data_IF_743212793465
#
_entry.id   IF_743212793465
#
_cell.length_a   1.000
_cell.length_b   1.000
_cell.length_c   1.000
_cell.angle_alpha   90.00
_cell.angle_beta   90.00
_cell.angle_gamma   90.00
#
_symmetry.space_group_name_H-M   'P 1'
#
loop_
_entity.id
_entity.type
_entity.pdbx_description
1 polymer ?
#
# COMPACT_ATOMS: atom_id res chain seq x y z
N UNK A 1 8.20 -46.03 -65.61
CA UNK A 1 9.60 -46.16 -65.79
C UNK A 1 10.46 -45.69 -64.92
N UNK A 2 10.47 -45.96 -63.28
CA UNK A 2 11.82 -45.77 -62.80
C UNK A 2 12.23 -44.46 -62.20
N UNK A 3 12.88 -44.22 -61.02
CA UNK A 3 12.66 -44.84 -59.65
C UNK A 3 13.47 -43.65 -59.03
N UNK A 4 12.62 -43.76 -57.63
CA UNK A 4 13.63 -43.64 -56.26
C UNK A 4 14.10 -42.44 -55.98
N UNK A 5 14.27 -41.70 -54.52
CA UNK A 5 14.73 -41.97 -52.95
C UNK A 5 14.08 -40.17 -52.53
N UNK A 6 13.54 -40.72 -50.83
CA UNK A 6 13.86 -41.02 -50.05
C UNK A 6 13.33 -39.98 -48.86
N UNK A 7 12.06 -40.56 -48.31
CA UNK A 7 12.09 -40.96 -46.91
C UNK A 7 12.88 -39.25 -45.74
N UNK A 8 12.03 -38.56 -44.78
CA UNK A 8 11.45 -39.22 -43.51
C UNK A 8 11.75 -38.97 -42.35
N UNK A 9 11.31 -38.02 -41.75
CA UNK A 9 10.62 -38.00 -40.57
C UNK A 9 10.90 -36.68 -38.75
N UNK A 10 9.68 -36.51 -38.28
CA UNK A 10 9.93 -35.63 -37.24
C UNK A 10 10.93 -36.08 -36.08
N UNK A 11 10.78 -35.18 -35.50
CA UNK A 11 11.67 -36.28 -33.58
C UNK A 11 10.43 -35.25 -32.36
N UNK A 12 10.12 -36.48 -31.78
CA UNK A 12 9.50 -35.97 -30.47
C UNK A 12 10.04 -35.79 -29.15
N UNK A 13 10.50 -35.20 -28.37
CA UNK A 13 10.50 -35.21 -26.86
C UNK A 13 9.53 -34.47 -25.92
N UNK A 14 9.18 -35.34 -24.54
CA UNK A 14 9.52 -36.22 -23.56
C UNK A 14 8.22 -36.24 -22.94
N UNK A 15 7.55 -37.53 -22.86
CA UNK A 15 6.71 -37.52 -21.45
C UNK A 15 7.90 -38.56 -19.84
N UNK A 16 7.44 -38.15 -19.35
CA UNK A 16 7.57 -39.00 -17.76
C UNK A 16 8.07 -38.51 -16.95
N UNK A 17 7.53 -38.50 -15.43
CA UNK A 17 8.47 -39.59 -14.58
C UNK A 17 6.92 -38.90 -13.12
N UNK A 18 6.29 -40.37 -13.11
CA UNK A 18 5.30 -40.38 -11.97
C UNK A 18 6.40 -41.49 -11.13
N UNK A 19 6.38 -41.46 -10.25
CA UNK A 19 7.15 -42.40 -8.95
C UNK A 19 5.91 -43.01 -8.29
N UNK A 20 5.52 -44.54 -8.66
CA UNK A 20 4.28 -45.31 -7.63
C UNK A 20 5.94 -46.22 -7.49
N UNK A 21 5.96 -46.41 -6.01
CA UNK A 21 6.25 -47.85 -5.38
C UNK A 21 6.56 -47.57 -3.72
N UNK A 22 5.10 -48.02 -2.79
CA UNK A 22 5.44 -48.81 -1.31
C UNK A 22 6.49 -50.14 -1.69
N UNK A 23 7.07 -49.96 -0.60
CA UNK A 23 7.32 -51.12 0.09
C UNK A 23 8.77 -51.67 1.01
N UNK A 24 8.05 -51.95 2.38
CA UNK A 24 8.96 -52.34 3.37
C UNK A 24 10.22 -52.40 3.42
N UNK A 25 10.36 -52.27 4.39
CA UNK A 25 12.52 -52.27 5.28
C UNK A 25 12.46 -51.54 6.62
N UNK A 26 12.16 -52.35 7.63
CA UNK A 26 12.57 -52.81 8.66
C UNK A 26 13.19 -51.73 10.00
N UNK A 27 12.68 -51.85 11.10
CA UNK A 27 12.87 -51.10 12.08
C UNK A 27 14.58 -51.22 12.44
N UNK A 28 15.23 -50.10 13.03
CA UNK A 28 16.60 -50.40 13.62
C UNK A 28 16.74 -49.26 14.74
N UNK A 29 16.27 -49.08 15.64
CA UNK A 29 16.67 -48.21 17.34
C UNK A 29 18.01 -47.67 17.06
N UNK A 30 18.41 -46.51 17.16
CA UNK A 30 19.35 -45.92 17.46
C UNK A 30 18.72 -45.37 18.68
N UNK A 31 19.42 -45.73 20.36
CA UNK A 31 19.43 -44.73 21.22
C UNK A 31 20.17 -43.64 20.89
N UNK A 32 20.15 -42.34 21.02
CA UNK A 32 20.72 -41.06 21.48
C UNK A 32 19.84 -40.27 22.86
N UNK A 33 20.61 -40.53 23.78
CA UNK A 33 20.62 -40.01 25.29
C UNK A 33 21.38 -38.74 25.20
N UNK A 34 20.56 -37.70 25.34
CA UNK A 34 21.26 -36.56 25.62
C UNK A 34 20.80 -35.17 25.08
N UNK A 35 19.97 -34.45 26.39
CA UNK A 35 19.37 -33.23 26.57
C UNK A 35 18.17 -33.02 26.87
N UNK A 36 17.37 -33.41 28.10
CA UNK A 36 16.26 -33.10 28.42
C UNK A 36 16.92 -31.94 29.89
N UNK A 37 17.03 -31.25 29.30
CA UNK A 37 17.15 -29.81 30.13
C UNK A 37 17.18 -28.48 29.28
N UNK A 38 15.83 -27.72 29.41
CA UNK A 38 15.18 -26.26 29.96
C UNK A 38 14.11 -25.84 28.74
N UNK A 39 13.35 -26.49 29.76
CA UNK A 39 12.16 -25.71 29.78
C UNK A 39 12.39 -24.63 31.13
N UNK A 40 12.28 -23.27 30.91
CA UNK A 40 12.44 -22.43 32.28
C UNK A 40 12.01 -21.28 31.51
N UNK A 41 11.01 -21.04 32.00
CA UNK A 41 10.33 -19.67 31.69
C UNK A 41 10.20 -18.87 30.51
N UNK A 42 9.29 -19.23 29.67
CA UNK A 42 8.51 -18.00 29.24
C UNK A 42 7.13 -17.92 28.77
N UNK A 43 6.23 -18.51 29.26
CA UNK A 43 5.03 -18.89 28.79
C UNK A 43 4.16 -18.49 30.54
N UNK A 44 4.33 -17.08 30.81
CA UNK A 44 2.78 -16.27 31.63
C UNK A 44 3.15 -15.06 31.49
N UNK A 45 2.59 -14.97 30.02
CA UNK A 45 1.83 -13.37 30.01
C UNK A 45 1.42 -13.46 28.53
N UNK A 46 0.41 -14.06 28.57
CA UNK A 46 -0.93 -13.85 27.36
C UNK A 46 -2.24 -14.13 28.17
N UNK A 47 -2.42 -13.47 28.60
CA UNK A 47 -4.09 -13.13 28.43
C UNK A 47 -5.04 -12.14 28.86
N UNK A 48 -5.46 -11.16 27.84
CA UNK A 48 -6.95 -10.66 27.89
C UNK A 48 -6.70 -9.21 26.06
N UNK A 49 -6.43 -10.11 25.27
CA UNK A 49 -7.10 -9.72 23.75
C UNK A 49 -8.07 -9.88 23.28
N UNK A 50 -9.12 -8.95 24.58
CA UNK A 50 -10.45 -8.55 23.68
C UNK A 50 -9.66 -7.13 23.17
N UNK A 51 -10.50 -6.79 21.99
CA UNK A 51 -9.76 -5.19 21.01
C UNK A 51 -10.13 -4.30 21.83
N UNK A 52 -9.27 -3.75 22.53
CA UNK A 52 -8.77 -2.84 23.05
C UNK A 52 -7.40 -2.45 21.72
N UNK A 53 -7.84 -1.84 20.87
CA UNK A 53 -6.83 -0.88 20.45
C UNK A 53 -5.74 -0.47 21.01
N UNK A 54 -4.38 -0.74 21.41
CA UNK A 54 -3.59 -0.22 22.09
C UNK A 54 -3.10 1.22 21.93
N UNK A 55 -4.13 1.81 22.55
CA UNK A 55 -3.64 3.10 22.46
C UNK A 55 -2.47 4.08 22.18
N UNK A 56 -1.44 3.70 22.73
CA UNK A 56 -0.54 4.35 22.61
C UNK A 56 0.38 3.71 21.44
N UNK A 57 0.32 2.22 20.84
CA UNK A 57 0.49 2.13 19.45
C UNK A 57 -0.24 2.66 18.45
N UNK A 58 -1.39 2.68 18.74
CA UNK A 58 -2.16 3.60 17.60
C UNK A 58 -1.79 5.25 17.33
N UNK A 59 -1.31 5.50 18.83
CA UNK A 59 -1.11 6.94 19.02
C UNK A 59 0.43 7.42 18.19
N UNK A 60 0.68 6.28 18.35
CA UNK A 60 2.25 6.11 18.17
C UNK A 60 3.88 6.93 18.35
N UNK A 61 3.37 7.59 19.66
CA UNK A 61 3.99 8.37 20.27
C UNK A 61 5.51 7.91 20.50
N UNK A 62 5.69 6.54 20.34
CA UNK A 62 6.92 6.29 20.95
C UNK A 62 7.84 6.32 19.65
N UNK A 63 7.59 6.68 18.41
CA UNK A 63 8.40 6.61 17.18
C UNK A 63 8.83 8.27 17.44
N UNK A 64 8.19 9.36 17.81
CA UNK A 64 9.36 10.10 18.58
C UNK A 64 10.29 10.35 19.01
N UNK A 65 10.45 9.32 19.74
CA UNK A 65 11.65 9.21 20.81
C UNK A 65 12.76 8.07 20.66
N UNK A 66 12.10 6.96 19.61
CA UNK A 66 13.31 6.18 19.09
C UNK A 66 13.22 6.10 17.86
N UNK A 67 15.16 6.52 17.99
CA UNK A 67 16.22 7.02 16.68
C UNK A 67 15.77 5.82 15.30
N UNK A 68 15.72 4.27 16.37
CA UNK A 68 15.07 3.21 15.31
C UNK A 68 14.23 3.20 14.56
N UNK A 69 13.67 4.30 14.85
CA UNK A 69 12.10 4.32 14.36
C UNK A 69 12.15 4.40 12.67
N UNK A 70 13.27 5.14 12.03
CA UNK A 70 13.54 5.75 11.15
C UNK A 70 12.63 7.08 10.48
N UNK A 71 12.18 7.65 11.72
CA UNK A 71 10.91 8.30 11.67
C UNK A 71 11.42 9.77 10.53
N UNK A 72 12.35 10.47 10.92
CA UNK A 72 13.51 11.51 10.15
C UNK A 72 13.55 11.18 8.45
N UNK A 73 14.11 10.13 7.80
CA UNK A 73 14.16 9.57 6.84
C UNK A 73 12.41 9.43 6.29
N UNK A 74 11.86 8.81 6.55
CA UNK A 74 10.15 8.61 5.91
C UNK A 74 9.57 10.36 5.93
N UNK A 75 9.81 10.74 7.01
CA UNK A 75 9.26 12.68 6.63
C UNK A 75 10.24 13.19 5.69
N UNK A 76 11.49 13.36 5.33
CA UNK A 76 12.45 13.67 4.38
C UNK A 76 11.93 12.93 2.92
N UNK A 77 11.54 11.58 2.60
CA UNK A 77 10.97 10.76 1.85
C UNK A 77 9.43 11.38 1.53
N UNK A 78 8.65 11.71 2.21
CA UNK A 78 7.26 12.58 1.63
C UNK A 78 7.49 13.67 1.49
N UNK A 79 8.10 14.50 2.15
CA UNK A 79 8.99 15.68 1.68
C UNK A 79 9.18 15.90 0.19
N UNK A 80 9.85 14.86 -0.30
CA UNK A 80 10.87 14.52 -1.65
C UNK A 80 9.58 14.48 -2.35
N UNK A 81 9.08 13.14 -2.20
CA UNK A 81 7.78 12.74 -3.14
C UNK A 81 7.09 13.65 -3.52
N UNK A 82 6.61 14.56 -2.18
CA UNK A 82 5.37 15.81 -2.61
C UNK A 82 5.92 16.72 -3.19
N UNK A 83 7.60 17.17 -3.22
CA UNK A 83 8.12 17.97 -3.62
C UNK A 83 8.33 17.68 -5.15
N UNK A 84 8.53 16.59 -5.74
CA UNK A 84 8.56 16.52 -7.36
C UNK A 84 7.18 16.06 -7.60
N UNK A 85 6.22 15.28 -7.01
CA UNK A 85 4.84 15.57 -7.40
C UNK A 85 4.46 17.07 -7.82
N UNK A 86 4.61 17.68 -6.97
CA UNK A 86 4.26 19.09 -7.87
C UNK A 86 4.81 19.64 -8.36
N UNK A 87 6.22 19.85 -8.73
CA UNK A 87 6.74 20.28 -9.60
C UNK A 87 6.79 19.51 -10.74
N UNK A 88 6.77 18.52 -10.96
CA UNK A 88 6.43 17.82 -12.44
C UNK A 88 5.13 17.79 -12.76
N UNK A 89 4.42 17.54 -11.75
CA UNK A 89 2.76 17.09 -11.97
C UNK A 89 2.29 19.00 -12.39
N UNK A 90 2.33 19.87 -11.89
CA UNK A 90 1.88 21.22 -12.16
C UNK A 90 2.75 21.96 -13.17
N UNK A 91 3.92 21.38 -13.40
CA UNK A 91 4.74 22.05 -14.52
C UNK A 91 4.28 21.42 -15.91
N UNK A 92 3.81 20.20 -15.91
CA UNK A 92 2.65 19.68 -17.41
C UNK A 92 1.46 20.58 -17.54
N UNK A 93 1.07 21.04 -16.85
CA UNK A 93 -0.19 22.09 -16.31
C UNK A 93 0.30 22.90 -18.11
N UNK A 94 1.28 23.86 -17.97
CA UNK A 94 1.25 24.56 -19.18
C UNK A 94 1.25 23.64 -20.75
N UNK A 95 1.32 22.16 -20.78
CA UNK A 95 0.92 21.86 -21.83
C UNK A 95 -0.61 22.13 -22.75
N UNK A 96 -1.66 22.12 -21.45
CA UNK A 96 -3.10 22.54 -21.68
C UNK A 96 -3.75 21.38 -22.72
N UNK A 97 -3.36 19.74 -22.21
CA UNK A 97 -3.55 18.82 -23.24
C UNK A 97 -3.95 18.30 -21.63
N UNK A 98 -5.40 17.72 -21.26
CA UNK A 98 -5.81 16.55 -19.97
C UNK A 98 -5.16 15.52 -20.23
N UNK A 99 -4.53 14.99 -21.60
CA UNK A 99 -4.15 13.28 -21.33
C UNK A 99 -2.55 13.91 -20.76
N UNK A 100 -1.90 14.74 -21.51
CA UNK A 100 0.00 14.95 -20.91
C UNK A 100 -0.15 15.49 -19.76
N UNK A 101 -1.48 15.74 -18.90
CA UNK A 101 -1.02 16.44 -17.51
C UNK A 101 -1.95 15.35 -16.63
N UNK A 102 -2.63 14.53 -17.05
CA UNK A 102 -3.05 13.15 -16.05
C UNK A 102 -2.07 12.25 -16.09
N UNK A 103 -1.10 12.31 -17.57
CA UNK A 103 -0.15 11.18 -17.48
C UNK A 103 1.23 11.44 -16.88
N UNK A 104 1.20 13.17 -16.81
CA UNK A 104 2.85 13.63 -16.08
C UNK A 104 2.29 13.29 -14.51
N UNK A 105 1.24 13.86 -13.57
CA UNK A 105 0.85 13.49 -12.61
C UNK A 105 0.76 11.81 -12.02
N UNK A 106 0.20 11.14 -12.92
CA UNK A 106 -0.25 9.61 -12.58
C UNK A 106 1.37 8.99 -12.59
N UNK A 107 2.16 8.70 -13.52
CA UNK A 107 3.20 8.73 -13.62
C UNK A 107 4.83 9.11 -12.57
N UNK A 108 4.45 10.71 -11.99
CA UNK A 108 5.04 11.26 -11.17
C UNK A 108 4.97 10.42 -9.69
N UNK A 109 3.47 10.29 -9.73
CA UNK A 109 3.33 9.55 -8.45
C UNK A 109 3.70 7.79 -8.10
N UNK A 110 3.97 7.56 -9.35
CA UNK A 110 4.18 6.26 -9.59
C UNK A 110 6.26 5.77 -9.37
N UNK A 111 6.92 6.94 -9.73
CA UNK A 111 8.10 7.30 -9.99
C UNK A 111 8.26 7.48 -8.17
N UNK A 112 7.78 8.39 -8.16
CA UNK A 112 8.12 8.85 -6.50
C UNK A 112 7.70 8.27 -5.84
N UNK A 113 6.91 7.12 -5.92
CA UNK A 113 6.17 5.79 -4.65
C UNK A 113 7.22 4.70 -4.96
N UNK A 114 8.13 4.71 -6.37
CA UNK A 114 9.23 3.84 -6.37
C UNK A 114 10.01 4.37 -5.44
N UNK A 115 10.69 5.10 -6.13
CA UNK A 115 11.64 5.88 -5.55
C UNK A 115 11.53 5.74 -3.62
N UNK A 116 10.25 6.23 -3.08
CA UNK A 116 10.68 6.36 -1.54
C UNK A 116 9.35 5.76 -1.03
N UNK A 117 8.98 4.49 -1.48
CA UNK A 117 7.92 3.70 -0.99
C UNK A 117 8.56 2.68 -0.01
N UNK A 118 9.50 1.68 -0.16
CA UNK A 118 10.29 1.14 1.07
C UNK A 118 10.77 1.95 1.92
N UNK A 119 10.66 3.34 1.99
CA UNK A 119 11.50 4.04 3.20
C UNK A 119 10.14 4.98 3.91
N UNK A 120 9.24 5.49 3.22
CA UNK A 120 7.92 5.78 4.45
C UNK A 120 6.45 4.93 4.19
N UNK A 121 6.29 4.58 2.76
CA UNK A 121 5.15 3.65 2.89
C UNK A 121 4.87 4.63 1.09
N UNK A 122 5.37 5.96 1.04
CA UNK A 122 4.92 6.60 -0.47
C UNK A 122 3.58 7.19 -0.07
N UNK A 123 3.20 7.51 0.81
CA UNK A 123 1.99 8.30 0.73
C UNK A 123 1.77 9.14 -0.34
N UNK A 124 2.50 10.66 -0.16
CA UNK A 124 3.08 11.65 -0.96
C UNK A 124 1.53 12.49 -1.00
N UNK A 125 0.85 12.44 0.25
CA UNK A 125 -1.21 12.50 0.19
C UNK A 125 -1.78 12.57 1.20
N UNK A 126 -2.34 13.55 1.95
CA UNK A 126 -2.51 13.65 2.77
C UNK A 126 -4.04 12.47 2.79
N UNK A 127 -4.61 12.85 1.46
CA UNK A 127 -6.18 11.84 1.66
C UNK A 127 -5.83 10.43 1.87
N UNK A 128 -4.63 9.64 0.89
CA UNK A 128 -3.80 8.65 0.99
C UNK A 128 -3.38 8.54 2.61
N UNK A 129 -3.10 9.22 3.20
CA UNK A 129 -2.37 9.35 5.17
C UNK A 129 -3.76 8.94 5.82
N UNK A 130 -4.82 9.52 5.91
CA UNK A 130 -6.07 9.50 6.61
C UNK A 130 -6.37 8.80 6.45
N UNK A 131 -6.78 8.01 4.89
CA UNK A 131 -7.54 7.14 4.53
C UNK A 131 -7.07 5.45 5.48
N UNK A 132 -5.27 6.02 5.50
CA UNK A 132 -4.39 4.44 6.21
C UNK A 132 -4.30 4.60 7.49
N UNK A 133 -4.28 5.78 8.01
CA UNK A 133 -4.76 6.24 9.28
C UNK A 133 -6.45 5.46 9.89
N UNK A 134 -7.27 5.54 9.32
CA UNK A 134 -8.74 5.65 9.82
C UNK A 134 -8.96 3.60 10.01
N UNK A 135 -7.74 3.03 9.03
CA UNK A 135 -7.53 1.72 8.92
C UNK A 135 -6.77 0.92 10.03
N UNK A 136 -6.34 2.08 10.20
CA UNK A 136 -4.82 1.14 11.80
C UNK A 136 -3.64 1.14 11.09
N UNK A 137 -3.59 1.16 9.80
CA UNK A 137 -2.33 0.87 9.02
C UNK A 137 -0.97 1.86 9.43
N UNK A 138 -1.55 3.28 9.51
CA UNK A 138 -0.28 4.36 10.14
C UNK A 138 -0.81 4.83 11.40
N UNK A 139 0.23 4.96 12.08
CA UNK A 139 -0.28 5.70 13.51
C UNK A 139 -0.36 7.02 13.35
N UNK A 140 -1.42 7.76 14.42
CA UNK A 140 -1.84 8.90 14.35
C UNK A 140 -0.71 9.83 14.25
N UNK A 141 0.34 10.05 15.09
CA UNK A 141 1.06 10.86 15.55
C UNK A 141 2.30 11.23 14.24
N UNK A 142 2.48 9.92 13.56
CA UNK A 142 3.23 9.97 12.12
C UNK A 142 2.55 10.26 10.99
N UNK A 143 1.53 9.83 10.86
CA UNK A 143 0.72 10.29 10.16
C UNK A 143 0.18 11.55 9.83
N UNK A 144 0.03 12.73 11.18
CA UNK A 144 0.13 13.70 11.05
C UNK A 144 1.70 14.61 10.82
N UNK A 145 2.68 14.29 11.21
CA UNK A 145 3.72 14.20 10.70
C UNK A 145 4.33 14.33 8.85
N UNK A 146 3.41 13.67 8.24
CA UNK A 146 3.38 12.94 6.96
C UNK A 146 2.41 14.35 6.56
N UNK A 147 1.57 14.61 6.76
CA UNK A 147 0.89 15.49 6.51
C UNK A 147 1.58 17.13 6.09
N UNK A 148 2.21 16.72 7.88
CA UNK A 148 3.13 18.44 7.52
C UNK A 148 4.08 18.34 6.40
N UNK A 149 4.96 17.48 6.22
CA UNK A 149 6.12 16.75 5.60
C UNK A 149 5.62 16.85 3.85
N UNK A 150 4.55 16.50 3.61
CA UNK A 150 4.17 16.36 2.32
C UNK A 150 3.47 18.01 2.15
N UNK A 151 2.77 18.88 2.74
CA UNK A 151 2.34 20.10 2.62
C UNK A 151 3.72 20.82 2.38
N UNK A 152 4.86 20.96 3.05
CA UNK A 152 5.84 21.93 3.30
C UNK A 152 7.07 21.28 1.81
N UNK A 153 6.55 19.97 1.32
CA UNK A 153 7.53 19.04 -0.10
C UNK A 153 6.11 20.04 -1.10
N UNK A 154 5.20 20.26 -1.00
CA UNK A 154 4.27 20.69 -2.17
C UNK A 154 4.37 22.32 -2.59
N UNK A 155 4.37 22.88 -1.40
CA UNK A 155 4.92 24.49 -1.66
C UNK A 155 6.48 24.74 -1.87
N UNK A 156 7.22 23.43 -1.26
CA UNK A 156 8.71 23.99 -1.81
C UNK A 156 8.97 23.51 -3.58
N UNK A 157 7.98 22.12 -4.05
CA UNK A 157 8.25 21.95 -5.22
C UNK A 157 7.26 22.90 -6.00
N UNK A 158 6.39 23.36 -5.83
CA UNK A 158 5.80 24.69 -6.34
C UNK A 158 6.45 25.75 -6.30
N UNK A 159 7.16 26.29 -5.38
CA UNK A 159 8.36 27.47 -5.59
C UNK A 159 9.48 27.34 -6.54
N UNK A 160 10.19 26.02 -6.29
CA UNK A 160 10.62 25.84 -7.57
C UNK A 160 10.61 25.81 -8.89
N UNK A 161 9.18 25.08 -9.05
CA UNK A 161 8.72 25.22 -10.57
C UNK A 161 7.97 26.68 -10.44
N UNK A 162 7.57 27.90 -10.21
CA UNK A 162 7.62 29.30 -10.57
C UNK A 162 8.96 29.73 -10.31
N UNK A 163 9.61 29.31 -9.68
CA UNK A 163 11.44 30.36 -9.74
C UNK A 163 12.34 29.68 -11.13
N UNK A 164 11.89 28.69 -11.99
CA UNK A 164 12.24 27.64 -13.04
C UNK A 164 11.81 28.32 -14.37
N UNK A 165 10.09 29.05 -14.01
CA UNK A 165 9.45 28.96 -14.87
C UNK A 165 9.68 30.96 -15.69
N UNK A 166 9.56 30.51 -17.26
CA UNK A 166 9.70 32.30 -17.25
C UNK A 166 8.28 32.93 -17.16
N UNK A 167 8.00 33.99 -17.20
CA UNK A 167 6.94 34.75 -16.54
C UNK A 167 5.38 34.39 -17.46
N UNK A 168 6.13 34.35 -19.32
CA UNK A 168 4.89 33.48 -20.00
C UNK A 168 4.18 32.35 -19.51
N UNK A 169 4.77 31.13 -18.59
CA UNK A 169 5.10 30.26 -18.35
C UNK A 169 3.65 30.17 -16.67
N UNK A 170 3.65 31.10 -16.43
CA UNK A 170 3.07 31.33 -14.98
C UNK A 170 1.44 31.39 -14.59
N UNK A 171 1.07 31.14 -15.52
CA UNK A 171 -0.72 32.18 -15.08
C UNK A 171 -1.29 31.09 -14.62
N UNK A 172 -1.03 30.03 -14.14
CA UNK A 172 -1.56 29.39 -12.93
C UNK A 172 -0.58 28.84 -11.97
N UNK A 173 0.71 28.23 -12.57
CA UNK A 173 1.01 27.08 -12.03
C UNK A 173 0.59 26.09 -11.61
N UNK A 174 -0.37 25.27 -12.00
CA UNK A 174 -1.60 24.18 -11.62
C UNK A 174 -2.14 24.51 -10.08
N UNK A 175 -2.45 25.87 -9.69
CA UNK A 175 -3.56 26.27 -9.17
C UNK A 175 -5.07 25.58 -9.43
N UNK A 176 -5.72 24.56 -8.59
CA UNK A 176 -6.87 24.24 -8.85
C UNK A 176 -7.87 24.96 -8.81
N UNK A 177 -8.75 25.16 -9.45
CA UNK A 177 -10.03 25.97 -9.52
C UNK A 177 -11.29 24.92 -9.93
N UNK A 178 -12.41 25.52 -9.51
CA UNK A 178 -13.55 24.97 -9.98
C UNK A 178 -13.84 25.55 -11.72
N UNK A 179 -14.62 25.34 -12.24
CA UNK A 179 -14.22 25.43 -13.84
C UNK A 179 -15.92 25.74 -14.04
N UNK A 180 -15.71 26.53 -14.85
CA UNK A 180 -16.81 27.51 -14.87
C UNK A 180 -18.04 26.71 -15.50
N UNK A 181 -19.67 26.98 -14.28
CA UNK A 181 -20.61 26.05 -14.14
C UNK A 181 -20.31 25.35 -13.20
N UNK A 182 -19.13 24.67 -12.50
CA UNK A 182 -19.15 23.62 -11.44
C UNK A 182 -19.59 24.31 -10.40
N UNK A 183 -20.49 24.14 -9.88
CA UNK A 183 -21.11 24.41 -8.23
C UNK A 183 -20.00 23.92 -7.08
N UNK A 184 -19.62 24.69 -5.79
CA UNK A 184 -18.72 23.94 -5.08
C UNK A 184 -19.21 22.36 -4.72
N UNK A 185 -20.51 21.90 -4.35
CA UNK A 185 -21.24 20.70 -4.18
C UNK A 185 -20.89 19.89 -5.22
N UNK A 186 -20.77 19.73 -6.66
CA UNK A 186 -20.48 18.93 -7.65
C UNK A 186 -18.92 19.18 -7.61
N UNK A 187 -18.19 20.15 -7.18
CA UNK A 187 -16.35 19.83 -7.31
C UNK A 187 -16.23 19.06 -6.11
N UNK A 188 -16.73 19.47 -4.84
CA UNK A 188 -16.47 18.88 -3.85
C UNK A 188 -17.29 17.01 -4.16
N UNK A 189 -18.11 16.63 -4.52
CA UNK A 189 -18.84 15.33 -5.11
C UNK A 189 -17.60 14.75 -5.87
N UNK A 190 -16.81 15.36 -7.31
CA UNK A 190 -15.95 15.20 -8.02
C UNK A 190 -14.53 14.80 -7.32
N UNK A 191 -14.21 15.87 -6.36
CA UNK A 191 -12.77 15.55 -5.48
C UNK A 191 -13.09 14.13 -4.43
N UNK A 192 -14.31 13.96 -3.95
CA UNK A 192 -14.36 12.71 -2.88
C UNK A 192 -14.12 11.45 -4.30
N UNK A 193 -14.45 11.37 -5.16
CA UNK A 193 -14.83 10.08 -6.16
C UNK A 193 -12.89 10.12 -6.75
N UNK A 194 -12.52 11.13 -7.17
CA UNK A 194 -11.37 10.96 -7.28
C UNK A 194 -9.93 10.42 -5.93
N UNK A 195 -10.63 11.01 -5.00
CA UNK A 195 -9.82 10.39 -3.96
C UNK A 195 -9.82 8.83 -3.60
N UNK A 196 -11.24 8.74 -3.28
CA UNK A 196 -12.11 7.35 -3.17
C UNK A 196 -11.47 6.21 -4.30
N UNK A 197 -11.29 6.43 -5.58
CA UNK A 197 -10.44 5.33 -6.58
C UNK A 197 -9.36 5.28 -6.05
N UNK A 198 -8.39 6.18 -5.86
CA UNK A 198 -6.85 6.43 -5.11
C UNK A 198 -6.94 5.26 -4.42
N UNK A 199 -7.51 5.93 -2.92
CA UNK A 199 -6.93 4.98 -1.62
C UNK A 199 -7.97 3.78 -1.53
N UNK A 200 -8.49 2.98 -2.53
CA UNK A 200 -9.28 1.94 -1.95
C UNK A 200 -8.04 1.03 -3.76
N UNK A 201 -7.53 1.39 -4.26
CA UNK A 201 -6.05 1.28 -5.20
C UNK A 201 -5.22 1.26 -4.38
N UNK A 202 -4.61 1.81 -3.73
CA UNK A 202 -3.62 2.13 -2.27
C UNK A 202 -4.04 0.84 -1.97
N UNK A 203 -4.74 0.74 -0.91
CA UNK A 203 -5.74 -0.46 -0.32
C UNK A 203 -5.22 -1.95 -0.66
N UNK A 204 -5.52 -1.57 -1.91
CA UNK A 204 -5.78 -3.25 -3.28
C UNK A 204 -4.63 -3.64 -3.44
N UNK A 205 -3.39 -2.45 -3.78
CA UNK A 205 -2.05 -2.54 -4.14
C UNK A 205 -1.17 -3.05 -3.27
N UNK A 206 -1.52 -2.61 -2.29
CA UNK A 206 -0.37 -2.52 -0.82
C UNK A 206 -0.98 -3.82 -0.01
N UNK A 207 -1.92 -4.63 -0.19
CA UNK A 207 -2.32 -6.01 0.82
C UNK A 207 -1.74 -6.97 0.84
N UNK A 208 -1.25 -7.16 2.25
CA UNK A 208 -0.47 -8.22 3.04
C UNK A 208 -1.02 -10.02 2.08
N UNK A 209 -2.62 -9.75 1.50
CA UNK A 209 -3.17 -11.16 1.28
C UNK A 209 -2.53 -11.34 -0.39
N UNK A 210 -2.29 -10.25 -0.68
CA UNK A 210 -1.95 -9.84 -2.36
C UNK A 210 -0.07 -9.84 -2.65
N UNK A 211 0.75 -10.80 -2.16
CA UNK A 211 2.01 -10.76 -1.95
C UNK A 211 2.24 -9.92 -3.44
N UNK A 212 2.09 -10.94 -4.70
CA UNK A 212 2.36 -10.54 -5.86
C UNK A 212 2.44 -8.84 -6.21
N UNK A 213 0.99 -8.65 -5.82
CA UNK A 213 0.47 -6.89 -6.52
C UNK A 213 1.82 -5.75 -5.69
N UNK A 214 2.87 -6.31 -5.13
CA UNK A 214 3.82 -5.49 -4.10
C UNK A 214 5.38 -4.96 -5.26
N UNK A 215 5.28 -5.37 -6.57
CA UNK A 215 6.36 -4.82 -7.74
C UNK A 215 5.76 -4.35 -8.64
N UNK A 216 4.52 -4.09 -8.87
CA UNK A 216 3.10 -3.59 -9.44
C UNK A 216 3.04 -2.01 -8.80
N UNK A 217 2.57 -2.54 -7.36
CA UNK A 217 1.69 -1.26 -6.65
C UNK A 217 1.83 0.41 -7.07
N UNK A 218 3.19 0.65 -7.29
CA UNK A 218 3.60 1.90 -7.66
C UNK A 218 3.05 2.35 -9.20
N UNK A 219 3.06 1.15 -9.37
CA UNK A 219 2.46 1.78 -11.62
C UNK A 219 1.22 1.86 -11.50
N UNK A 220 0.35 1.16 -10.19
CA UNK A 220 -1.28 0.84 -10.56
C UNK A 220 -1.70 2.20 -9.42
N UNK A 221 -0.94 2.70 -8.36
CA UNK A 221 -1.23 3.61 -7.84
C UNK A 221 -0.97 4.73 -8.69
N UNK A 222 -0.01 4.97 -9.29
CA UNK A 222 -0.20 6.08 -10.24
C UNK A 222 -1.08 6.00 -11.55
N UNK A 223 -1.24 5.11 -12.24
CA UNK A 223 -2.25 5.08 -12.84
C UNK A 223 -4.02 5.40 -12.34
N UNK A 224 -3.69 4.93 -11.27
CA UNK A 224 -5.10 5.46 -10.58
C UNK A 224 -5.58 7.16 -10.36
N UNK A 225 -4.34 7.37 -10.20
CA UNK A 225 -4.11 9.42 -10.32
C UNK A 225 -4.15 9.52 -11.55
N UNK A 226 -3.50 9.21 -12.87
CA UNK A 226 -3.93 9.18 -14.28
C UNK A 226 -5.13 9.72 -14.11
N UNK A 227 -6.40 7.92 -13.87
CA UNK A 227 -7.59 8.24 -14.09
C UNK A 227 -7.85 9.07 -13.66
N UNK A 228 -8.28 9.67 -12.04
CA UNK A 228 -8.34 10.78 -11.61
C UNK A 228 -8.65 11.93 -12.24
N UNK A 229 -7.32 12.26 -12.66
CA UNK A 229 -6.63 13.44 -13.20
C UNK A 229 -7.69 13.70 -15.01
N UNK A 230 -7.83 12.67 -15.42
CA UNK A 230 -8.62 12.66 -16.98
C UNK A 230 -10.11 12.91 -16.81
N UNK A 231 -10.46 12.69 -15.88
CA UNK A 231 -12.15 13.13 -15.07
C UNK A 231 -11.63 14.54 -14.12
N UNK A 232 -10.70 14.55 -13.36
CA UNK A 232 -10.87 15.62 -12.47
C UNK A 232 -10.66 17.31 -12.84
N UNK A 233 -9.48 17.02 -14.12
CA UNK A 233 -8.63 18.13 -14.55
C UNK A 233 -10.13 19.17 -15.35
N UNK A 234 -10.80 18.56 -16.12
CA UNK A 234 -11.98 19.98 -16.73
C UNK A 234 -12.89 20.27 -15.44
N UNK A 235 -12.91 19.77 -14.65
CA UNK A 235 -13.59 20.45 -13.68
C UNK A 235 -13.24 20.76 -12.55
N UNK A 236 -12.17 20.33 -12.05
CA UNK A 236 -12.10 20.99 -10.62
C UNK A 236 -10.43 20.88 -10.46
N UNK A 237 -9.87 20.97 -11.88
CA UNK A 237 -8.05 21.08 -12.07
C UNK A 237 -7.63 19.76 -11.10
N UNK A 238 -8.58 18.46 -10.82
CA UNK A 238 -7.88 17.34 -10.02
C UNK A 238 -7.16 17.87 -9.00
N UNK A 239 -7.81 18.13 -7.75
CA UNK A 239 -7.29 17.88 -6.31
C UNK A 239 -6.45 17.12 -6.16
N UNK A 240 -7.14 15.86 -5.40
CA UNK A 240 -7.13 14.38 -5.31
C UNK A 240 -6.29 14.35 -3.89
N UNK A 241 -5.06 15.47 -3.72
CA UNK A 241 -4.53 15.53 -2.60
C UNK A 241 -3.96 17.25 -2.24
N UNK A 242 -4.95 17.33 -0.86
CA UNK A 242 -4.70 18.11 -0.05
C UNK A 242 -3.45 18.83 -0.32
N UNK A 243 -2.19 18.04 -0.09
CA UNK A 243 -1.08 18.92 0.03
C UNK A 243 -0.34 19.85 -1.44
N UNK A 244 -1.33 18.65 -2.48
CA UNK A 244 -0.35 19.25 -3.40
C UNK A 244 -1.52 20.84 -4.50
N UNK A 245 -2.95 20.08 -3.71
CA UNK A 245 -3.65 21.88 -4.35
C UNK A 245 -3.05 23.29 -3.28
N UNK A 246 -2.86 22.97 -1.95
CA UNK A 246 -1.97 23.67 -1.27
C UNK A 246 -0.32 24.18 -1.50
N UNK A 247 0.46 23.54 -2.28
CA UNK A 247 1.83 23.84 -2.88
C UNK A 247 1.41 25.14 -3.42
N UNK A 248 0.55 25.08 -4.68
CA UNK A 248 0.24 25.63 -5.61
C UNK A 248 -0.61 27.25 -5.66
N UNK A 249 -1.25 26.54 -4.35
CA UNK A 249 -2.19 28.32 -3.89
C UNK A 249 -1.20 28.87 -2.56
N UNK A 250 -0.35 28.64 -2.21
CA UNK A 250 0.04 29.19 -1.71
C UNK A 250 1.43 30.40 -2.03
N UNK A 251 1.59 29.43 -2.70
CA UNK A 251 2.89 29.96 -3.88
C UNK A 251 2.51 30.85 -4.85
N UNK A 252 1.29 31.14 -5.32
CA UNK A 252 0.43 32.14 -6.37
C UNK A 252 -0.10 32.64 -5.55
N UNK A 253 -0.84 32.65 -4.12
CA UNK A 253 -1.11 33.45 -3.52
C UNK A 253 -3.26 33.00 -3.61
N UNK A 254 -3.50 31.75 -4.14
CA UNK A 254 -4.64 31.61 -5.05
C UNK A 254 -5.51 30.85 -3.93
N UNK A 255 -6.44 31.39 -3.37
CA UNK A 255 -6.96 30.35 -2.53
C UNK A 255 -8.75 29.97 -2.68
N UNK A 256 -9.35 30.70 -3.91
CA UNK A 256 -10.72 30.30 -4.39
C UNK A 256 -11.13 28.76 -3.94
N UNK A 257 -12.37 28.85 -3.47
CA UNK A 257 -12.97 27.40 -2.49
C UNK A 257 -11.82 26.70 -2.02
N UNK A 258 -10.20 26.55 -1.96
CA UNK A 258 -9.62 26.15 -1.29
C UNK A 258 -10.39 24.91 0.18
N UNK A 259 -10.85 25.12 0.44
CA UNK A 259 -11.67 24.15 1.37
C UNK A 259 -12.29 22.95 0.60
N UNK A 260 -12.49 22.86 -0.27
CA UNK A 260 -13.00 21.58 -1.31
C UNK A 260 -11.95 21.05 -1.01
N UNK A 261 -10.89 21.32 -1.39
CA UNK A 261 -9.65 20.46 -1.73
C UNK A 261 -9.15 19.58 -0.42
N UNK A 262 -9.59 20.14 0.75
CA UNK A 262 -8.96 19.51 2.06
C UNK A 262 -10.47 18.43 2.30
N UNK A 263 -11.34 19.25 2.17
CA UNK A 263 -12.69 18.20 2.69
C UNK A 263 -12.80 17.12 1.76
N UNK A 264 -12.91 16.97 0.43
CA UNK A 264 -13.30 16.34 -0.67
C UNK A 264 -12.83 15.02 -0.32
N UNK A 265 -11.38 15.12 -0.76
CA UNK A 265 -10.26 14.86 -1.13
C UNK A 265 -10.08 13.55 0.15
N UNK A 266 -9.90 13.96 1.47
CA UNK A 266 -9.78 13.47 2.87
C UNK A 266 -11.13 12.61 3.05
N UNK A 267 -12.30 12.85 2.87
CA UNK A 267 -13.56 12.10 2.82
C UNK A 267 -13.23 11.33 2.22
N UNK A 268 -13.33 10.99 0.77
CA UNK A 268 -13.08 10.19 -0.49
C UNK A 268 -11.97 8.89 0.27
N UNK A 269 -10.86 9.44 0.89
CA UNK A 269 -9.56 8.63 1.34
C UNK A 269 -10.25 7.75 2.28
N UNK A 270 -10.66 8.65 3.56
CA UNK A 270 -11.39 7.95 4.81
C UNK A 270 -12.19 6.82 4.25
N UNK A 271 -13.30 7.03 3.33
CA UNK A 271 -13.89 6.24 2.61
C UNK A 271 -13.78 4.71 1.90
N UNK A 272 -12.90 5.56 1.19
CA UNK A 272 -11.78 4.05 0.03
C UNK A 272 -11.07 3.38 1.33
N UNK A 273 -10.49 3.69 2.55
CA UNK A 273 -10.07 3.03 3.23
C UNK A 273 -11.00 1.91 4.13
N UNK A 274 -11.89 2.87 4.26
CA UNK A 274 -12.80 1.80 5.21
C UNK A 274 -13.84 0.95 4.29
N UNK A 275 -14.07 1.34 3.30
CA UNK A 275 -14.45 0.75 1.66
C UNK A 275 -13.71 -0.99 1.74
N UNK A 276 -12.71 -0.59 1.63
CA UNK A 276 -11.92 -1.52 1.16
C UNK A 276 -11.69 -2.43 2.42
N UNK A 277 -11.58 -1.92 3.94
CA UNK A 277 -11.29 -2.96 4.85
C UNK A 277 -12.63 -3.74 5.31
N UNK A 278 -13.49 -3.30 5.15
CA UNK A 278 -14.72 -3.96 5.58
C UNK A 278 -15.91 -4.53 4.58
N UNK A 279 -15.63 -4.15 2.90
CA UNK A 279 -16.48 -4.55 1.99
C UNK A 279 -15.48 -5.22 1.03
N UNK A 280 -14.18 -5.03 0.51
CA UNK A 280 -13.69 -5.54 -1.04
C UNK A 280 -12.82 -6.23 -0.48
N UNK A 281 -11.93 -5.93 0.76
CA UNK A 281 -10.69 -6.40 1.47
C UNK A 281 -10.84 -8.57 1.47
N UNK A 282 -10.39 -9.07 1.76
CA UNK A 282 -9.96 -10.80 1.85
C UNK A 282 -10.96 -10.69 3.15
N UNK A 283 -11.82 -11.76 3.27
CA UNK A 283 -12.68 -11.97 4.43
C UNK A 283 -10.68 -12.51 5.10
N UNK A 284 -11.41 -11.65 7.03
CA UNK A 284 -10.15 -12.16 7.82
C UNK A 284 -10.73 -14.16 7.84
N UNK A 285 -9.14 -14.47 7.09
CA UNK A 285 -9.05 -16.21 7.67
C UNK A 285 -9.35 -16.45 8.73
N UNK A 286 -10.08 -17.13 9.42
CA UNK A 286 -10.31 -17.92 10.85
C UNK A 286 -8.77 -18.16 10.86
N UNK A 287 -8.25 -17.90 11.46
CA UNK A 287 -6.97 -18.65 12.49
C UNK A 287 -7.57 -19.73 12.51
N UNK A 288 -7.52 -21.15 11.69
CA UNK A 288 -7.43 -22.44 12.32
C UNK A 288 -6.75 -22.27 13.60
N UNK A 289 -7.24 -22.40 14.79
CA UNK A 289 -6.82 -22.71 15.91
C UNK A 289 -5.07 -24.05 15.86
N UNK A 290 -4.39 -22.97 15.92
CA UNK A 290 -3.31 -23.96 16.04
C UNK A 290 -3.15 -24.85 17.27
N UNK A 291 -3.87 -24.38 18.27
CA UNK A 291 -3.83 -24.95 19.69
C UNK A 291 -4.49 -26.05 19.32
N UNK A 292 -5.86 -26.28 18.40
CA UNK A 292 -6.80 -27.13 18.42
C UNK A 292 -6.00 -28.64 17.65
N UNK A 293 -4.96 -28.44 16.49
CA UNK A 293 -4.10 -28.99 16.22
C UNK A 293 -3.32 -29.58 16.89
N UNK A 294 -2.52 -28.80 17.86
CA UNK A 294 -1.86 -29.26 18.71
C UNK A 294 -2.53 -30.16 19.82
N UNK A 295 -4.05 -29.94 20.68
CA UNK A 295 -4.41 -30.80 21.42
C UNK A 295 -4.87 -31.84 21.08
N UNK A 296 -4.95 -32.16 19.99
CA UNK A 296 -5.79 -33.60 19.35
C UNK A 296 -4.18 -34.19 18.58
N UNK A 297 -3.27 -33.59 18.14
CA UNK A 297 -1.83 -34.30 18.15
C UNK A 297 -1.15 -34.62 19.41
N UNK A 298 -1.02 -34.14 20.04
CA UNK A 298 -1.03 -34.51 21.60
C UNK A 298 -1.93 -35.19 22.12
N UNK A 299 -3.29 -35.43 21.85
CA UNK A 299 -3.81 -36.20 22.52
C UNK A 299 -3.51 -37.61 21.58
N UNK A 300 -3.46 -37.90 20.43
CA UNK A 300 -3.39 -39.03 19.64
C UNK A 300 -2.02 -39.80 19.98
N UNK A 301 -1.17 -39.34 20.74
CA UNK A 301 0.36 -39.19 20.95
C UNK A 301 -0.04 -39.94 22.75
N UNK A 302 -0.73 -39.25 23.17
CA UNK A 302 -0.69 -40.10 24.56
C UNK A 302 -1.66 -41.51 24.49
N UNK A 303 -2.07 -40.84 23.50
CA UNK A 303 -3.24 -42.08 23.19
C UNK A 303 -2.50 -43.60 22.93
N UNK A 304 -1.11 -43.33 21.90
CA UNK A 304 -0.22 -44.22 21.54
C UNK A 304 0.59 -44.81 22.08
N UNK A 305 1.34 -44.03 23.64
CA UNK A 305 2.40 -44.31 24.22
C UNK A 305 1.59 -45.30 25.21
N UNK A 306 0.13 -45.18 25.71
CA UNK A 306 -0.61 -46.37 26.69
C UNK A 306 -0.79 -47.20 25.84
N UNK A 307 -0.93 -47.22 24.65
CA UNK A 307 -1.63 -48.98 23.77
C UNK A 307 -0.10 -49.44 23.57
N UNK A 308 1.08 -49.07 23.78
CA UNK A 308 2.36 -49.40 23.67
C UNK A 308 2.65 -49.94 25.49
N UNK A 309 2.83 -49.08 26.08
CA UNK A 309 2.79 -49.46 27.52
C UNK A 309 1.72 -51.33 28.13
N UNK A 310 1.07 -51.08 27.32
CA UNK A 310 -0.03 -52.02 28.05
C UNK A 310 -0.17 -53.28 27.21
N UNK A 311 1.12 -53.42 26.30
CA UNK A 311 1.57 -54.70 25.53
C UNK A 311 2.65 -55.32 26.06
N UNK A 312 3.42 -54.78 27.07
CA UNK A 312 4.43 -55.62 27.88
C UNK A 312 4.74 -56.60 28.76
N UNK A 313 2.81 -57.16 29.39
CA UNK A 313 2.88 -57.57 30.35
C UNK A 313 1.92 -58.82 30.36
N UNK A 314 2.59 -60.04 29.21
CA UNK A 314 2.01 -61.27 29.59
C UNK A 314 3.18 -62.22 28.91
#
# INVERSE_FOLDING_TARGET
>A
MVNAKSLSRPRPFLSSLIPKRMASGTYQGRRDKGSLRLLKDRSIFCYNNFEMVNLKAAIGAKELTDKKSGLYRALLAEFLGTMLLNFFGCGAVVTKNVVAISLAFGLTVAAAIQAIGHVSGGHVNPAVTFGLMVVGKVPIVRGLLYVLAQSAGAIAGSAVLRALSAESMEVSLGVVSLAEGVTPVQGLGVEFFLALILVIVVCGACDAAKPDSKGVAPLVIGLSVTVGHLVGVPRTGAGMNPARSLGSSVVMGAFADHWLYWVGPILGGLAGGLLYTHAVGPAKQEEISTRQYATVAMEEKERFEYIDSGRGGL
#
